data_IF_437089160448
#
_entry.id   IF_437089160448
#
_cell.length_a   1.000
_cell.length_b   1.000
_cell.length_c   1.000
_cell.angle_alpha   90.00
_cell.angle_beta   90.00
_cell.angle_gamma   90.00
#
_symmetry.space_group_name_H-M   'P 1'
#
loop_
_entity.id
_entity.type
_entity.pdbx_description
1 polymer ?
#
# COMPACT_ATOMS: atom_id res chain seq x y z
N UNK A 1 -4.31 10.64 -32.88
CA UNK A 1 -4.54 9.70 -31.15
C UNK A 1 -6.10 10.72 -30.74
N UNK A 2 -7.58 10.07 -30.85
CA UNK A 2 -8.55 10.63 -30.08
C UNK A 2 -8.17 10.65 -28.52
N UNK A 3 -7.32 11.42 -27.95
CA UNK A 3 -7.26 11.47 -26.19
C UNK A 3 -8.97 11.52 -25.89
N UNK A 4 -9.32 10.31 -26.01
CA UNK A 4 -10.66 10.65 -24.87
C UNK A 4 -10.86 11.24 -23.14
N UNK A 5 -10.70 12.26 -23.29
CA UNK A 5 -10.34 13.16 -21.71
C UNK A 5 -12.14 12.65 -20.63
N UNK A 6 -11.61 11.60 -19.91
CA UNK A 6 -12.23 11.26 -18.94
C UNK A 6 -12.60 12.32 -18.33
N UNK A 7 -13.66 13.24 -18.43
CA UNK A 7 -14.04 14.35 -17.52
C UNK A 7 -14.58 13.61 -16.20
N UNK A 8 -14.29 14.27 -14.92
CA UNK A 8 -14.50 13.85 -13.50
C UNK A 8 -15.51 14.66 -12.82
N UNK A 9 -15.74 16.12 -13.54
CA UNK A 9 -16.35 17.32 -13.26
C UNK A 9 -17.89 17.47 -13.77
N UNK A 10 -19.13 17.95 -12.78
CA UNK A 10 -18.44 17.95 -10.96
C UNK A 10 -19.13 16.33 -11.05
N UNK A 11 -18.20 16.11 -9.39
CA UNK A 11 -18.25 15.41 -8.49
C UNK A 11 -19.73 14.62 -8.55
N UNK A 12 -20.53 15.30 -8.24
CA UNK A 12 -22.24 14.90 -7.79
C UNK A 12 -22.71 14.22 -9.16
N UNK A 13 -21.96 13.80 -10.09
CA UNK A 13 -22.78 12.92 -11.07
C UNK A 13 -22.36 11.62 -10.87
N UNK A 14 -21.74 11.09 -10.21
CA UNK A 14 -21.02 9.88 -9.65
C UNK A 14 -21.64 9.70 -8.13
N UNK A 15 -22.59 10.93 -7.98
CA UNK A 15 -23.29 10.49 -6.52
C UNK A 15 -24.55 9.31 -6.48
N UNK A 16 -24.13 8.74 -6.05
CA UNK A 16 -25.69 7.23 -5.98
C UNK A 16 -24.84 5.91 -5.58
N UNK A 17 -25.24 5.64 -7.02
CA UNK A 17 -25.17 3.92 -6.97
C UNK A 17 -23.30 3.28 -6.58
N UNK A 18 -23.23 3.33 -5.22
CA UNK A 18 -21.36 2.99 -4.57
C UNK A 18 -21.87 1.40 -5.52
N UNK A 19 -20.37 0.77 -6.08
CA UNK A 19 -20.25 -0.11 -6.31
C UNK A 19 -19.88 -0.65 -5.16
N UNK A 20 -20.64 -2.13 -4.91
CA UNK A 20 -20.29 -2.73 -3.40
C UNK A 20 -18.77 -3.25 -3.49
N UNK A 21 -18.32 -2.71 -2.38
CA UNK A 21 -17.32 -3.06 -1.92
C UNK A 21 -16.87 -4.93 -1.35
N UNK A 22 -16.01 -5.51 -1.94
CA UNK A 22 -15.66 -6.56 -1.48
C UNK A 22 -15.11 -6.73 -0.37
N UNK A 23 -15.41 -7.58 0.44
CA UNK A 23 -14.57 -7.71 2.00
C UNK A 23 -13.21 -7.98 1.60
N UNK A 24 -11.95 -7.15 2.15
CA UNK A 24 -10.96 -7.52 1.93
C UNK A 24 -10.43 -9.23 2.81
N UNK A 25 -9.71 -9.61 1.91
CA UNK A 25 -8.95 -10.96 2.63
C UNK A 25 -7.37 -10.84 2.17
N UNK A 26 -6.61 -11.42 3.61
CA UNK A 26 -5.54 -11.56 3.52
C UNK A 26 -4.56 -12.87 2.76
N UNK A 27 -3.80 -12.78 1.24
CA UNK A 27 -3.33 -13.68 0.98
C UNK A 27 -2.37 -14.17 1.19
N UNK A 28 -1.49 -13.58 0.96
CA UNK A 28 -0.18 -13.57 1.52
C UNK A 28 0.38 -12.32 2.41
N UNK A 29 1.96 -12.48 2.92
CA UNK A 29 2.28 -11.26 3.59
C UNK A 29 3.92 -11.51 3.67
N UNK A 30 4.58 -10.49 3.83
CA UNK A 30 6.18 -10.78 3.64
C UNK A 30 6.60 -9.21 4.59
N UNK A 31 7.92 -9.64 4.85
CA UNK A 31 8.63 -8.88 5.69
C UNK A 31 9.90 -7.88 5.22
N UNK A 32 10.03 -6.98 6.06
CA UNK A 32 12.01 -5.88 5.46
C UNK A 32 12.39 -6.45 6.76
N UNK A 33 13.76 -6.93 6.79
CA UNK A 33 14.81 -7.33 8.62
C UNK A 33 14.85 -5.55 8.72
N UNK A 34 15.27 -5.27 9.56
CA UNK A 34 16.67 -4.14 9.90
C UNK A 34 17.78 -3.71 8.99
N UNK A 35 17.76 -4.42 8.26
CA UNK A 35 18.61 -4.09 6.88
C UNK A 35 18.05 -4.25 5.64
N UNK A 36 16.74 -3.65 5.93
CA UNK A 36 15.99 -3.55 4.88
C UNK A 36 15.77 -4.64 3.89
N UNK A 37 16.28 -6.24 4.08
CA UNK A 37 16.46 -7.45 3.55
C UNK A 37 14.67 -7.93 3.34
N UNK A 38 14.71 -8.58 2.21
CA UNK A 38 13.64 -8.94 2.16
C UNK A 38 13.20 -10.71 2.63
N UNK A 39 12.16 -10.77 2.69
CA UNK A 39 11.56 -12.60 4.15
C UNK A 39 10.28 -12.71 3.01
N UNK A 40 10.04 -13.83 3.28
CA UNK A 40 8.90 -14.29 2.69
C UNK A 40 8.26 -15.19 4.35
N UNK A 41 8.34 -13.89 5.19
CA UNK A 41 7.35 -14.17 6.54
C UNK A 41 6.84 -12.82 7.32
N UNK A 42 6.30 -13.29 8.39
CA UNK A 42 5.76 -12.31 9.08
C UNK A 42 6.62 -11.57 10.26
N UNK A 43 8.28 -12.10 10.03
CA UNK A 43 9.14 -11.88 10.94
C UNK A 43 8.82 -10.44 11.37
N UNK A 44 8.81 -9.57 10.93
CA UNK A 44 8.85 -8.04 11.14
C UNK A 44 7.31 -7.34 11.48
N UNK A 45 6.38 -8.41 11.67
CA UNK A 45 5.00 -8.35 12.33
C UNK A 45 5.02 -7.30 13.45
N UNK A 46 4.65 -6.25 14.16
CA UNK A 46 5.24 -5.60 15.23
C UNK A 46 3.53 -5.39 15.91
N UNK A 47 3.61 -6.07 17.39
CA UNK A 47 2.51 -6.04 18.33
C UNK A 47 1.94 -5.05 18.79
N UNK A 48 1.06 -4.20 18.96
CA UNK A 48 0.48 -2.99 19.51
C UNK A 48 0.86 -3.26 21.39
N UNK A 49 1.78 -1.98 21.55
CA UNK A 49 1.69 -1.99 23.11
C UNK A 49 1.75 -0.98 24.31
N UNK A 50 0.18 -0.60 24.52
CA UNK A 50 0.03 0.68 25.11
C UNK A 50 1.01 1.52 25.80
N UNK A 51 1.22 2.75 25.36
CA UNK A 51 2.39 3.38 25.20
C UNK A 51 1.60 4.45 27.15
N UNK A 52 2.49 4.36 27.45
CA UNK A 52 2.88 5.32 28.70
C UNK A 52 2.83 6.89 28.09
N UNK A 53 1.98 7.24 28.69
CA UNK A 53 1.90 9.26 28.10
C UNK A 53 2.12 10.00 29.62
N UNK A 54 2.64 11.32 29.36
CA UNK A 54 2.64 11.45 28.07
C UNK A 54 4.17 10.88 27.94
N UNK A 55 4.59 10.90 26.16
CA UNK A 55 5.47 10.29 25.58
C UNK A 55 6.20 11.26 24.94
N UNK A 56 7.44 11.60 25.20
CA UNK A 56 8.14 12.25 24.22
C UNK A 56 8.82 11.76 22.57
N UNK A 57 8.27 12.40 21.83
CA UNK A 57 8.75 11.87 20.22
C UNK A 57 9.35 11.98 20.10
N UNK A 58 10.16 13.25 19.90
CA UNK A 58 11.96 13.77 20.15
C UNK A 58 12.85 12.44 20.33
N UNK A 59 12.67 11.93 21.56
CA UNK A 59 13.52 10.76 22.23
C UNK A 59 13.97 9.87 20.99
N UNK A 60 15.78 10.02 20.36
CA UNK A 60 15.87 8.82 20.16
C UNK A 60 16.26 9.19 18.42
N UNK A 61 15.81 10.68 18.35
CA UNK A 61 15.82 11.24 16.80
C UNK A 61 17.39 11.17 16.30
N UNK A 62 18.41 11.87 17.26
CA UNK A 62 19.87 11.82 17.25
C UNK A 62 20.32 10.53 16.79
N UNK A 63 20.08 9.37 16.90
CA UNK A 63 20.12 7.50 16.90
C UNK A 63 19.35 7.28 15.63
N UNK A 64 18.24 8.21 14.93
CA UNK A 64 17.27 7.61 13.69
C UNK A 64 18.30 7.38 12.86
N UNK A 65 17.86 6.05 12.42
CA UNK A 65 18.59 5.61 10.90
C UNK A 65 17.54 5.75 10.04
N UNK A 66 17.64 6.84 9.25
CA UNK A 66 16.74 7.07 7.84
C UNK A 66 16.80 5.84 7.15
N UNK A 67 16.03 5.17 6.48
CA UNK A 67 15.71 4.40 5.44
C UNK A 67 16.54 5.50 4.04
N UNK A 68 17.05 4.44 3.26
CA UNK A 68 17.66 5.17 1.95
C UNK A 68 16.58 4.65 1.08
N UNK A 69 15.54 6.02 0.47
CA UNK A 69 14.88 5.94 -0.42
C UNK A 69 15.12 6.51 -1.61
N UNK A 70 16.52 6.55 -2.06
CA UNK A 70 16.52 6.86 -3.52
C UNK A 70 16.66 6.19 -5.01
N UNK A 71 16.38 4.65 -4.50
CA UNK A 71 15.55 3.64 -5.23
C UNK A 71 14.22 4.03 -5.46
N UNK A 72 13.91 3.45 -6.78
CA UNK A 72 12.76 2.96 -7.15
C UNK A 72 12.14 2.08 -6.51
N UNK A 73 10.91 2.41 -5.65
CA UNK A 73 10.46 1.06 -5.09
C UNK A 73 9.15 0.58 -6.16
N UNK A 74 9.79 -0.36 -6.92
CA UNK A 74 8.73 -1.00 -7.65
C UNK A 74 7.95 -2.04 -7.02
N UNK A 75 7.19 -2.93 -7.83
CA UNK A 75 5.96 -3.89 -7.30
C UNK A 75 7.33 -5.57 -6.83
N UNK A 76 8.43 -5.06 -6.79
CA UNK A 76 9.43 -6.45 -6.62
C UNK A 76 8.82 -7.32 -5.80
N UNK A 77 8.70 -6.89 -4.28
CA UNK A 77 8.55 -7.29 -3.12
C UNK A 77 6.83 -8.13 -3.18
N UNK A 78 6.27 -7.09 -3.79
CA UNK A 78 4.56 -7.44 -3.55
C UNK A 78 4.50 -8.91 -4.71
N UNK A 79 5.19 -8.92 -5.90
CA UNK A 79 5.39 -9.85 -7.46
C UNK A 79 5.96 -10.97 -6.27
N UNK A 80 7.20 -10.65 -5.74
CA UNK A 80 7.42 -11.89 -5.46
C UNK A 80 6.50 -13.01 -4.01
N UNK A 81 6.24 -12.41 -3.67
CA UNK A 81 4.98 -12.90 -2.53
C UNK A 81 3.74 -13.38 -3.40
N UNK A 82 3.71 -12.95 -4.36
CA UNK A 82 2.26 -13.48 -4.86
C UNK A 82 2.97 -14.77 -5.84
N UNK A 83 4.09 -14.73 -6.47
CA UNK A 83 4.42 -15.78 -6.95
C UNK A 83 4.88 -16.63 -6.14
N UNK A 84 5.11 -16.97 -4.63
CA UNK A 84 5.50 -17.52 -3.79
C UNK A 84 3.88 -18.20 -3.27
N UNK A 85 3.41 -17.45 -3.48
CA UNK A 85 1.68 -17.93 -3.27
C UNK A 85 1.26 -18.97 -4.03
N UNK A 86 1.26 -18.39 -5.29
CA UNK A 86 1.02 -19.23 -6.53
C UNK A 86 1.77 -20.23 -6.29
N UNK A 87 2.83 -20.34 -6.23
CA UNK A 87 4.26 -21.77 -6.45
C UNK A 87 3.35 -22.48 -5.27
N UNK A 88 2.73 -22.51 -4.32
CA UNK A 88 2.15 -22.72 -2.78
C UNK A 88 1.19 -23.27 -3.16
N UNK A 89 0.21 -22.75 -3.78
CA UNK A 89 -1.09 -23.35 -3.59
C UNK A 89 -1.33 -23.67 -4.98
N UNK A 90 -0.45 -24.02 -6.49
CA UNK A 90 -0.80 -24.42 -7.32
C UNK A 90 -1.64 -23.84 -8.26
N UNK A 91 -2.30 -22.55 -7.90
CA UNK A 91 -3.21 -21.71 -8.60
C UNK A 91 -2.61 -20.45 -8.92
N UNK A 92 -3.05 -19.90 -9.41
CA UNK A 92 -2.66 -17.96 -10.11
C UNK A 92 -3.52 -17.01 -9.50
N UNK A 93 -3.67 -16.07 -8.95
CA UNK A 93 -4.31 -15.05 -7.78
C UNK A 93 -4.89 -14.44 -8.58
N UNK A 94 -6.37 -14.59 -8.17
CA UNK A 94 -7.67 -13.50 -9.07
C UNK A 94 -7.16 -12.36 -8.96
N UNK A 95 -6.95 -11.61 -9.76
CA UNK A 95 -6.73 -10.14 -9.41
C UNK A 95 -6.91 -9.35 -11.03
N UNK A 96 -7.63 -8.37 -10.79
CA UNK A 96 -7.43 -7.50 -12.18
C UNK A 96 -6.59 -6.44 -11.85
N UNK A 97 -5.95 -6.15 -11.19
CA UNK A 97 -5.28 -5.37 -10.91
C UNK A 97 -4.83 -5.41 -9.69
N UNK A 98 -2.61 -5.38 -9.52
CA UNK A 98 -1.96 -5.42 -8.67
C UNK A 98 -1.69 -4.17 -8.57
N UNK A 99 -1.18 -3.70 -6.93
CA UNK A 99 -0.61 -2.13 -6.69
C UNK A 99 -0.47 -1.77 -5.48
N UNK A 100 0.49 -1.29 -5.46
CA UNK A 100 0.51 -0.75 -3.57
C UNK A 100 -0.42 0.57 -3.28
N UNK A 101 -1.13 -0.08 -1.91
CA UNK A 101 -1.98 0.40 -1.32
C UNK A 101 -1.90 2.15 -1.60
N UNK A 102 -1.02 2.72 -1.67
CA UNK A 102 -0.49 3.98 -1.67
C UNK A 102 -1.25 4.97 -2.99
N UNK A 103 -0.94 4.11 -4.01
CA UNK A 103 -1.36 3.96 -5.93
C UNK A 103 -3.04 4.13 -5.88
N UNK A 104 -3.30 3.32 -5.09
CA UNK A 104 -4.79 3.12 -5.13
C UNK A 104 -5.77 4.29 -4.20
N UNK A 105 -4.98 4.22 -3.04
CA UNK A 105 -5.61 5.76 -2.48
C UNK A 105 -5.08 7.48 -2.79
N UNK A 106 -4.11 7.35 -4.24
CA UNK A 106 -3.87 8.46 -5.03
C UNK A 106 -5.16 8.29 -6.08
N UNK A 107 -5.25 7.21 -6.41
CA UNK A 107 -6.35 7.21 -7.60
C UNK A 107 -7.80 7.39 -7.37
N UNK A 108 -8.40 7.38 -5.90
CA UNK A 108 -9.77 7.01 -5.02
C UNK A 108 -9.92 8.62 -4.40
N UNK A 109 -8.23 9.23 -4.07
CA UNK A 109 -8.67 10.86 -3.34
C UNK A 109 -8.54 11.43 -4.80
N UNK A 110 -8.07 11.31 -5.88
CA UNK A 110 -7.70 12.58 -7.16
C UNK A 110 -8.73 12.87 -7.15
N UNK A 111 -10.23 12.74 -7.18
CA UNK A 111 -11.15 13.87 -7.84
C UNK A 111 -11.36 14.58 -6.26
N UNK A 112 -10.62 14.52 -5.25
CA UNK A 112 -10.88 15.27 -3.83
C UNK A 112 -9.86 15.93 -3.84
N UNK A 113 -8.53 15.81 -4.70
CA UNK A 113 -7.18 16.55 -4.60
C UNK A 113 -7.41 18.16 -5.47
N UNK A 114 -8.21 18.69 -4.44
CA UNK A 114 -8.29 20.13 -4.73
C UNK A 114 -6.98 20.91 -4.50
N UNK A 115 -5.86 20.87 -5.09
CA UNK A 115 -4.54 21.34 -5.17
C UNK A 115 -4.78 22.83 -4.15
N UNK A 116 -4.76 22.65 -3.51
CA UNK A 116 -4.45 23.78 -2.53
C UNK A 116 -3.31 23.60 -1.35
N UNK A 117 -2.26 23.95 -2.33
CA UNK A 117 -0.87 24.01 -1.62
C UNK A 117 -0.74 25.36 -2.69
#
# INVERSE_FOLDING_TARGET
MNSQLFDIQPLGRFAGSNAAIRRPKEITCFSYDDGHNFRLDESSLRYYYPPRLPADLNRGFDTFEKLDDSGDEHLDALLDAIVALEQRTGAKCEADVVTWRGMMTKLMTAPFDNLNG
#
